data_IF_857216351383
#
_entry.id   IF_857216351383
#
_cell.length_a   1.000
_cell.length_b   1.000
_cell.length_c   1.000
_cell.angle_alpha   90.00
_cell.angle_beta   90.00
_cell.angle_gamma   90.00
#
_symmetry.space_group_name_H-M   'P 1'
#
loop_
_entity.id
_entity.type
_entity.pdbx_description
1 polymer ?
#
# COMPACT_ATOMS: atom_id res chain seq x y z
N UNK A 1 -12.74 33.37 -65.20
CA UNK A 1 -12.81 32.34 -64.23
C UNK A 1 -11.86 32.73 -62.95
N UNK A 2 -12.79 32.59 -61.69
CA UNK A 2 -12.51 33.71 -60.82
C UNK A 2 -12.26 32.00 -59.76
N UNK A 3 -11.19 32.13 -59.42
CA UNK A 3 -11.04 30.93 -58.46
C UNK A 3 -11.16 30.93 -56.89
N UNK A 4 -11.94 30.41 -56.30
CA UNK A 4 -12.24 30.66 -54.59
C UNK A 4 -11.25 29.71 -54.20
N UNK A 5 -10.39 30.89 -52.91
CA UNK A 5 -9.84 30.25 -51.66
C UNK A 5 -10.29 30.17 -50.67
N UNK A 6 -10.23 28.36 -50.56
CA UNK A 6 -11.07 27.86 -49.32
C UNK A 6 -10.00 27.99 -48.23
N UNK A 7 -9.66 29.03 -47.44
CA UNK A 7 -8.76 28.56 -46.38
C UNK A 7 -9.79 27.76 -45.62
N UNK A 8 -9.28 26.41 -44.95
CA UNK A 8 -9.89 25.80 -44.03
C UNK A 8 -9.52 26.05 -42.49
N UNK A 9 -9.99 26.34 -41.91
CA UNK A 9 -10.03 26.88 -40.43
C UNK A 9 -9.78 25.33 -39.79
N UNK A 10 -8.51 25.21 -39.59
CA UNK A 10 -7.84 24.06 -38.27
C UNK A 10 -8.53 24.73 -37.08
N UNK A 11 -9.70 23.97 -36.61
CA UNK A 11 -9.79 24.10 -35.39
C UNK A 11 -9.53 23.41 -34.40
N UNK A 12 -8.25 23.67 -33.62
CA UNK A 12 -7.07 22.82 -33.24
C UNK A 12 -8.01 23.30 -31.86
N UNK A 13 -8.62 22.16 -30.91
CA UNK A 13 -8.70 22.26 -29.83
C UNK A 13 -7.74 22.02 -29.04
N UNK A 14 -7.48 23.35 -28.54
CA UNK A 14 -6.22 23.42 -27.73
C UNK A 14 -7.22 23.09 -26.24
N UNK A 15 -6.87 21.68 -25.99
CA UNK A 15 -6.74 21.24 -24.85
C UNK A 15 -5.75 21.36 -23.71
N UNK A 16 -6.11 22.16 -23.01
CA UNK A 16 -5.71 22.83 -21.95
C UNK A 16 -4.84 21.24 -21.04
N UNK A 17 -4.10 21.03 -20.82
CA UNK A 17 -3.29 20.29 -20.33
C UNK A 17 -3.28 20.32 -18.93
N UNK A 18 -4.18 19.28 -18.34
CA UNK A 18 -4.79 19.08 -16.78
C UNK A 18 -3.49 19.40 -16.04
N UNK A 19 -3.24 20.90 -15.66
CA UNK A 19 -2.15 20.93 -14.38
C UNK A 19 -2.29 20.59 -13.16
N UNK A 20 -3.70 20.27 -12.71
CA UNK A 20 -3.87 19.85 -11.62
C UNK A 20 -4.04 18.43 -10.94
N UNK A 21 -3.29 17.82 -10.44
CA UNK A 21 -3.13 16.08 -10.12
C UNK A 21 -3.77 16.03 -8.52
N UNK A 22 -4.70 15.14 -8.62
CA UNK A 22 -5.27 14.46 -7.17
C UNK A 22 -4.86 13.27 -7.29
N UNK A 23 -4.08 13.11 -5.96
CA UNK A 23 -3.26 11.98 -5.27
C UNK A 23 -3.77 11.32 -4.30
N UNK A 24 -4.17 10.16 -4.13
CA UNK A 24 -4.50 9.78 -3.01
C UNK A 24 -3.59 8.89 -2.21
N UNK A 25 -3.79 8.86 -0.72
CA UNK A 25 -2.63 8.56 -0.07
C UNK A 25 -3.29 8.18 1.33
N UNK A 26 -2.88 6.76 1.85
CA UNK A 26 -3.32 6.36 3.17
C UNK A 26 -2.23 7.11 4.17
N UNK A 27 -2.61 6.81 5.42
CA UNK A 27 -1.56 7.24 6.08
C UNK A 27 0.06 6.51 6.03
N UNK A 28 0.72 7.17 6.72
CA UNK A 28 2.21 6.44 6.33
C UNK A 28 3.26 7.21 5.58
N UNK A 29 4.65 6.94 5.10
CA UNK A 29 5.73 8.06 5.41
C UNK A 29 5.32 8.07 3.01
N UNK A 30 4.72 7.35 2.98
CA UNK A 30 4.47 7.67 1.52
C UNK A 30 4.09 9.51 0.81
N UNK A 31 3.33 10.10 1.47
CA UNK A 31 2.99 11.70 1.38
C UNK A 31 4.11 12.51 1.46
N UNK A 32 4.51 12.18 2.56
CA UNK A 32 5.93 12.63 2.60
C UNK A 32 7.34 12.76 2.11
N UNK A 33 7.28 11.49 1.58
CA UNK A 33 8.44 11.03 0.73
C UNK A 33 8.04 12.06 -1.10
N UNK A 34 6.83 11.61 -1.26
CA UNK A 34 6.31 12.66 -2.23
C UNK A 34 6.21 13.76 -2.32
N UNK A 35 6.11 14.63 -1.00
CA UNK A 35 6.21 15.65 -0.98
C UNK A 35 7.60 16.27 -1.25
N UNK A 36 8.45 15.76 -0.28
CA UNK A 36 10.29 15.70 -0.56
C UNK A 36 10.88 15.50 -1.72
N UNK A 37 10.25 14.66 -2.50
CA UNK A 37 11.25 13.94 -3.39
C UNK A 37 10.44 14.53 -4.96
N UNK A 38 9.05 14.33 -4.76
CA UNK A 38 8.96 14.28 -6.26
C UNK A 38 7.60 15.58 -6.47
N UNK A 39 7.13 15.93 -5.50
CA UNK A 39 6.07 17.42 -5.62
C UNK A 39 7.28 18.52 -5.97
N UNK A 40 8.21 18.94 -5.48
CA UNK A 40 8.85 19.98 -6.34
C UNK A 40 9.56 19.79 -8.04
N UNK A 41 9.84 18.98 -8.10
CA UNK A 41 10.18 18.58 -9.80
C UNK A 41 8.65 18.91 -10.61
N UNK A 42 7.43 18.21 -10.28
CA UNK A 42 6.28 18.78 -10.48
C UNK A 42 5.75 19.71 -10.64
N UNK A 43 5.84 21.11 -9.67
CA UNK A 43 5.97 22.07 -9.40
C UNK A 43 6.52 22.99 -10.56
N UNK A 44 7.84 22.45 -10.49
CA UNK A 44 8.95 23.47 -12.10
C UNK A 44 8.17 22.79 -13.07
N UNK A 45 7.55 21.81 -13.22
CA UNK A 45 6.63 21.73 -14.90
C UNK A 45 5.67 22.00 -14.83
N UNK A 46 5.47 22.88 -13.69
CA UNK A 46 3.93 23.77 -13.77
C UNK A 46 2.69 22.88 -13.16
N UNK A 47 2.66 21.64 -12.65
CA UNK A 47 1.70 20.74 -12.10
C UNK A 47 1.49 21.51 -10.77
N UNK A 48 0.01 21.34 -10.27
CA UNK A 48 -0.61 21.43 -8.75
C UNK A 48 -0.85 20.04 -8.00
N UNK A 49 -0.78 19.42 -7.11
CA UNK A 49 -1.09 18.78 -6.59
C UNK A 49 -1.90 18.81 -5.08
N UNK A 50 -2.83 18.05 -5.68
CA UNK A 50 -4.16 18.03 -4.68
C UNK A 50 -3.94 16.84 -3.69
N UNK A 51 -3.71 16.90 -2.35
CA UNK A 51 -3.59 15.88 -1.71
C UNK A 51 -4.97 15.32 -0.70
N UNK A 52 -5.62 13.70 -1.42
CA UNK A 52 -6.66 13.47 -1.19
C UNK A 52 -6.51 12.05 0.23
N UNK A 53 -6.89 12.39 1.53
CA UNK A 53 -6.17 11.30 2.28
C UNK A 53 -7.34 10.18 2.54
N UNK A 54 -7.37 8.70 2.33
CA UNK A 54 -7.72 7.60 2.50
C UNK A 54 -7.32 7.03 3.92
N UNK A 55 -8.34 6.30 4.67
CA UNK A 55 -7.64 4.84 5.60
C UNK A 55 -7.93 3.78 5.59
N UNK A 56 -8.53 3.43 4.03
CA UNK A 56 -9.12 2.28 3.41
C UNK A 56 -8.00 2.25 2.00
N UNK A 57 -7.00 0.93 1.64
CA UNK A 57 -6.63 0.71 0.69
C UNK A 57 -7.23 0.26 -0.74
N UNK A 58 -8.41 -0.24 -0.42
CA UNK A 58 -9.40 -1.17 -1.49
C UNK A 58 -10.10 0.65 -2.08
N UNK A 59 -10.34 1.18 -1.22
CA UNK A 59 -11.62 2.58 -1.54
C UNK A 59 -9.90 3.48 -2.31
N UNK A 60 -9.10 4.19 -2.04
CA UNK A 60 -8.43 4.20 -2.71
C UNK A 60 -8.30 4.02 -4.35
N UNK A 61 -8.36 2.80 -4.18
CA UNK A 61 -7.86 2.17 -5.75
C UNK A 61 -8.98 2.32 -6.60
N UNK A 62 -10.30 2.06 -5.85
CA UNK A 62 -11.64 2.08 -6.45
C UNK A 62 -11.80 3.83 -7.00
N UNK A 63 -11.68 4.97 -5.93
CA UNK A 63 -11.66 6.26 -6.25
C UNK A 63 -10.41 6.56 -8.00
N UNK A 64 -9.29 5.64 -7.78
CA UNK A 64 -8.76 6.11 -9.66
C UNK A 64 -9.03 5.56 -9.91
N UNK A 65 -10.04 4.07 -10.10
CA UNK A 65 -10.37 3.40 -11.43
C UNK A 65 -11.86 4.28 -11.73
N UNK A 66 -12.30 5.05 -10.21
CA UNK A 66 -13.41 5.84 -11.02
C UNK A 66 -13.17 7.35 -11.63
N UNK A 67 -12.16 7.50 -11.53
CA UNK A 67 -11.75 9.13 -11.66
C UNK A 67 -11.96 10.08 -10.81
N UNK A 68 -11.89 9.42 -9.54
CA UNK A 68 -12.14 10.38 -8.21
C UNK A 68 -11.40 11.31 -8.29
N UNK A 69 -9.91 10.25 -8.09
CA UNK A 69 -8.54 11.01 -8.18
C UNK A 69 -7.71 10.50 -9.07
N UNK A 70 -6.43 11.23 -9.37
CA UNK A 70 -5.60 10.95 -10.75
C UNK A 70 -4.85 9.83 -10.65
N UNK A 71 -4.31 9.63 -9.42
CA UNK A 71 -3.06 8.25 -9.26
C UNK A 71 -3.54 8.32 -7.55
N UNK A 72 -2.98 7.20 -6.93
CA UNK A 72 -2.58 6.79 -5.88
C UNK A 72 -1.39 6.53 -5.35
N UNK A 73 -0.58 6.44 -4.08
CA UNK A 73 0.88 5.93 -4.00
C UNK A 73 0.92 5.79 -2.53
N UNK A 74 0.13 4.23 -2.23
CA UNK A 74 -0.14 3.79 -1.19
C UNK A 74 0.64 2.00 -1.38
N UNK A 75 0.97 1.22 -1.94
CA UNK A 75 1.42 -0.01 -2.28
C UNK A 75 2.04 -0.58 -2.91
N UNK A 76 2.59 -1.68 -3.10
CA UNK A 76 2.97 -3.10 -3.91
C UNK A 76 2.02 -3.20 -4.88
N UNK A 77 3.07 -4.18 -6.16
CA UNK A 77 2.08 -4.89 -7.10
C UNK A 77 1.27 -5.64 -6.90
N UNK A 78 1.98 -6.73 -6.23
CA UNK A 78 0.87 -7.81 -5.64
C UNK A 78 -0.37 -7.83 -4.85
N UNK A 79 -0.54 -6.32 -4.01
CA UNK A 79 -1.53 -5.75 -3.25
C UNK A 79 -2.45 -4.88 -4.64
N UNK A 80 -1.92 -4.31 -5.58
CA UNK A 80 -2.75 -3.55 -6.52
C UNK A 80 -3.27 -4.99 -7.26
N UNK A 81 -2.83 -6.01 -7.57
CA UNK A 81 -3.39 -6.95 -8.28
C UNK A 81 -4.23 -8.12 -7.93
N UNK A 82 -4.36 -7.88 -6.26
CA UNK A 82 -5.56 -8.30 -5.34
C UNK A 82 -6.27 -7.75 -5.20
N UNK A 83 -6.62 -6.48 -5.63
CA UNK A 83 -7.61 -5.13 -5.19
C UNK A 83 -8.42 -5.38 -6.41
N UNK A 84 -7.06 -5.26 -7.87
CA UNK A 84 -8.25 -5.33 -9.44
C UNK A 84 -8.82 -6.47 -8.83
N UNK A 85 -8.32 -7.36 -9.04
CA UNK A 85 -9.45 -8.71 -8.86
C UNK A 85 -10.59 -8.84 -8.11
N UNK A 86 -10.44 -8.33 -6.79
CA UNK A 86 -11.66 -8.25 -5.75
C UNK A 86 -12.69 -7.93 -6.55
N UNK A 87 -12.10 -6.15 -6.68
CA UNK A 87 -13.12 -5.28 -7.01
C UNK A 87 -13.76 -4.60 -8.60
N UNK A 88 -12.75 -5.70 -9.48
CA UNK A 88 -12.86 -5.93 -10.72
C UNK A 88 -12.66 -4.43 -11.44
N UNK A 89 -11.67 -4.14 -11.48
CA UNK A 89 -10.95 -2.69 -11.62
C UNK A 89 -10.14 -2.85 -12.27
N UNK A 90 -9.33 -2.43 -13.08
CA UNK A 90 -8.14 -2.24 -13.83
C UNK A 90 -7.27 -1.13 -13.41
N UNK A 91 -6.88 -1.26 -12.40
CA UNK A 91 -5.52 -0.29 -12.05
C UNK A 91 -4.02 -0.62 -12.34
N UNK A 92 -3.30 0.74 -12.84
CA UNK A 92 -1.94 -0.26 -13.54
C UNK A 92 -0.88 0.56 -12.57
N UNK A 93 0.19 0.69 -12.52
CA UNK A 93 1.56 0.87 -12.03
C UNK A 93 2.06 1.60 -13.17
N UNK A 94 2.54 2.86 -12.41
CA UNK A 94 3.11 4.24 -13.60
C UNK A 94 4.69 4.13 -13.42
N UNK A 95 5.02 4.06 -12.06
CA UNK A 95 6.50 4.22 -11.69
C UNK A 95 6.67 3.40 -10.63
N UNK A 96 7.93 2.72 -10.18
CA UNK A 96 7.93 1.95 -9.11
C UNK A 96 8.65 3.02 -8.03
N UNK A 97 8.42 3.48 -6.48
CA UNK A 97 9.21 4.30 -5.97
C UNK A 97 9.99 3.40 -4.63
N UNK A 98 10.89 4.10 -3.83
CA UNK A 98 11.38 3.39 -2.71
C UNK A 98 9.74 3.01 -2.16
N UNK A 99 9.91 1.58 -1.35
CA UNK A 99 9.17 1.18 -0.20
C UNK A 99 9.52 1.07 0.88
N UNK A 100 8.94 1.42 2.45
CA UNK A 100 9.57 1.05 3.43
C UNK A 100 9.41 -0.15 3.70
N UNK A 101 10.44 -0.60 4.37
CA UNK A 101 10.34 -2.15 5.12
C UNK A 101 9.55 -2.37 6.22
N UNK A 102 8.52 -3.49 5.92
CA UNK A 102 7.96 -4.43 7.24
C UNK A 102 9.13 -4.39 7.86
N UNK A 103 8.50 -4.49 9.20
CA UNK A 103 9.39 -4.85 10.72
C UNK A 103 8.58 -5.42 11.89
N UNK A 104 9.13 -6.06 12.49
CA UNK A 104 8.26 -6.65 14.10
C UNK A 104 8.71 -5.30 14.75
N UNK A 105 7.93 -4.75 15.38
CA UNK A 105 7.75 -4.00 16.56
C UNK A 105 7.73 -4.51 17.61
N UNK A 106 8.33 -4.16 19.02
CA UNK A 106 8.41 -4.45 19.96
C UNK A 106 6.83 -3.61 20.64
N UNK A 107 5.61 -4.21 21.51
CA UNK A 107 4.67 -3.42 21.86
C UNK A 107 4.86 -3.51 23.48
N UNK A 108 3.93 -4.61 24.50
CA UNK A 108 4.17 -4.72 25.72
C UNK A 108 5.54 -5.40 25.79
N UNK A 109 6.50 -5.98 25.68
CA UNK A 109 8.15 -6.41 25.40
C UNK A 109 9.02 -5.57 25.02
N UNK A 110 10.43 -5.50 25.16
CA UNK A 110 11.01 -4.79 25.28
C UNK A 110 12.34 -5.26 24.20
N UNK A 111 12.55 -6.25 24.11
CA UNK A 111 13.03 -7.49 23.08
C UNK A 111 12.73 -8.24 22.27
N UNK A 112 13.00 -8.78 20.96
CA UNK A 112 12.68 -9.89 20.96
C UNK A 112 13.11 -11.16 21.78
N UNK A 113 14.42 -11.52 22.43
CA UNK A 113 14.04 -12.42 23.21
C UNK A 113 13.54 -12.74 24.62
N UNK A 114 12.89 -11.51 24.69
CA UNK A 114 11.19 -11.72 25.61
C UNK A 114 10.45 -12.46 25.09
N UNK A 115 10.43 -12.99 24.19
CA UNK A 115 9.06 -14.12 23.74
C UNK A 115 8.90 -14.64 24.92
N UNK A 116 8.06 -15.18 24.69
CA UNK A 116 7.44 -16.39 26.06
C UNK A 116 6.20 -17.17 25.35
N UNK A 117 6.24 -18.38 25.90
CA UNK A 117 4.73 -18.85 25.93
C UNK A 117 3.23 -18.10 26.16
N UNK A 118 2.34 -18.28 25.05
CA UNK A 118 1.53 -17.54 24.44
C UNK A 118 1.48 -15.93 24.36
N UNK A 119 2.62 -15.55 24.00
CA UNK A 119 3.21 -14.20 23.46
C UNK A 119 2.20 -13.78 22.57
N UNK A 120 1.03 -12.64 22.49
CA UNK A 120 0.62 -11.78 21.60
C UNK A 120 1.54 -11.10 20.44
N UNK A 121 0.98 -11.57 19.21
CA UNK A 121 1.04 -10.87 18.26
C UNK A 121 0.15 -10.28 16.88
N UNK A 122 0.46 -9.13 16.76
CA UNK A 122 -0.54 -8.73 15.31
C UNK A 122 0.28 -8.67 14.22
N UNK A 123 -0.55 -9.03 13.09
CA UNK A 123 -0.08 -8.90 12.38
C UNK A 123 -1.28 -8.36 10.76
N UNK A 124 -1.10 -7.98 9.51
CA UNK A 124 -1.53 -7.32 8.87
C UNK A 124 -2.59 -8.14 8.13
N UNK A 125 -3.85 -8.07 8.10
CA UNK A 125 -5.27 -8.76 7.76
C UNK A 125 -5.28 -9.37 5.95
N UNK A 126 -4.36 -8.16 5.30
CA UNK A 126 -4.49 -8.57 3.80
C UNK A 126 -3.43 -9.36 4.15
N UNK A 127 -4.05 -10.64 2.78
CA UNK A 127 -2.83 -11.67 2.47
C UNK A 127 -1.53 -11.75 2.24
N UNK A 128 -1.35 -10.23 1.21
CA UNK A 128 -0.05 -10.17 1.06
C UNK A 128 0.62 -9.90 1.98
N UNK A 129 0.49 -9.12 2.95
CA UNK A 129 1.16 -8.21 4.05
C UNK A 129 1.05 -9.10 4.96
N UNK A 130 -0.29 -9.92 5.72
CA UNK A 130 0.12 -11.21 6.33
C UNK A 130 1.04 -12.41 6.18
N UNK A 131 1.00 -12.16 5.06
CA UNK A 131 2.04 -13.92 4.16
C UNK A 131 3.87 -12.75 4.48
N UNK A 132 4.14 -11.60 3.95
CA UNK A 132 5.44 -10.63 4.26
C UNK A 132 5.51 -10.94 6.04
N UNK A 133 4.41 -10.48 6.74
CA UNK A 133 4.52 -10.58 8.27
C UNK A 133 5.18 -11.63 8.86
N UNK A 134 4.30 -12.41 8.41
CA UNK A 134 4.77 -14.40 8.68
C UNK A 134 6.21 -14.77 8.31
N UNK A 135 6.72 -14.46 7.34
CA UNK A 135 8.12 -14.80 7.07
C UNK A 135 9.10 -14.07 7.77
N UNK A 136 8.56 -12.78 8.25
CA UNK A 136 9.43 -11.61 9.76
C UNK A 136 9.77 -13.19 10.78
N UNK A 137 8.66 -13.76 11.19
CA UNK A 137 8.52 -14.69 12.00
C UNK A 137 8.92 -15.30 12.49
N UNK A 138 9.08 -16.11 10.63
CA UNK A 138 9.77 -17.11 10.35
C UNK A 138 11.05 -17.11 10.66
N UNK A 139 11.85 -15.66 9.74
CA UNK A 139 13.27 -15.40 9.95
C UNK A 139 13.87 -15.18 11.03
N UNK A 140 12.54 -15.27 12.28
CA UNK A 140 13.79 -15.06 13.60
C UNK A 140 13.07 -16.52 14.29
N UNK A 141 12.68 -17.58 13.65
CA UNK A 141 12.83 -18.40 14.28
C UNK A 141 11.67 -18.83 15.22
N UNK A 142 10.33 -17.96 14.67
CA UNK A 142 9.10 -17.93 16.01
C UNK A 142 8.18 -18.87 15.50
N UNK A 143 7.88 -18.93 14.25
CA UNK A 143 6.96 -20.18 13.97
C UNK A 143 7.88 -20.73 12.31
N UNK A 144 7.31 -21.89 12.23
CA UNK A 144 7.45 -22.32 10.22
C UNK A 144 5.97 -21.99 9.93
N UNK A 145 6.13 -22.55 8.68
CA UNK A 145 5.23 -22.54 7.35
C UNK A 145 5.16 -23.11 6.58
N UNK A 146 4.63 -23.46 5.66
CA UNK A 146 4.73 -23.89 3.81
C UNK A 146 4.71 -22.69 3.20
N UNK A 147 5.46 -22.28 2.25
CA UNK A 147 5.50 -21.41 1.40
C UNK A 147 4.51 -21.40 0.43
N UNK A 148 3.18 -20.45 0.10
CA UNK A 148 2.52 -20.45 -1.08
C UNK A 148 3.00 -20.04 -2.47
N UNK A 149 2.19 -20.16 -3.17
CA UNK A 149 2.76 -20.07 -4.50
C UNK A 149 2.43 -18.50 -4.92
N UNK A 150 0.80 -18.60 -4.31
CA UNK A 150 0.15 -17.07 -4.46
C UNK A 150 0.71 -16.19 -3.53
N UNK A 151 1.25 -15.01 -2.85
CA UNK A 151 0.99 -14.76 -1.23
C UNK A 151 -0.81 -14.13 -1.27
N UNK A 152 -1.41 -14.00 -2.39
CA UNK A 152 -2.42 -13.32 -2.25
C UNK A 152 -3.96 -13.89 -1.87
N UNK A 153 -2.79 -15.86 -0.95
CA UNK A 153 -3.76 -16.77 -0.93
C UNK A 153 -3.59 -17.30 0.58
N UNK A 154 -2.36 -16.23 1.46
CA UNK A 154 -2.26 -16.81 2.12
C UNK A 154 -2.89 -16.12 3.81
N UNK A 155 -3.12 -17.05 4.58
CA UNK A 155 -3.90 -17.08 6.24
C UNK A 155 -3.22 -17.72 6.92
N UNK A 156 -3.46 -17.64 8.60
CA UNK A 156 -2.67 -18.18 9.05
C UNK A 156 -2.83 -20.02 9.54
N UNK A 157 -3.66 -20.47 8.04
CA UNK A 157 -3.79 -22.40 8.33
C UNK A 157 -1.91 -22.62 7.48
N UNK A 158 -1.31 -22.01 7.29
CA UNK A 158 -0.31 -21.68 6.41
C UNK A 158 0.27 -22.30 7.45
N UNK A 159 0.60 -22.21 8.78
CA UNK A 159 1.63 -22.15 9.56
C UNK A 159 1.77 -23.59 10.24
N UNK A 160 2.72 -24.17 10.23
CA UNK A 160 2.78 -25.81 10.89
C UNK A 160 3.94 -26.20 11.85
N UNK A 161 4.26 -25.08 11.91
CA UNK A 161 4.69 -25.35 13.37
C UNK A 161 5.00 -23.41 13.96
N UNK A 162 4.52 -23.62 15.97
CA UNK A 162 4.51 -22.65 16.35
C UNK A 162 4.63 -22.86 17.83
N UNK A 163 6.16 -23.03 18.22
CA UNK A 163 6.66 -23.60 18.86
C UNK A 163 6.79 -22.88 20.99
N UNK A 164 6.76 -21.48 20.28
CA UNK A 164 6.35 -20.44 21.45
C UNK A 164 4.79 -20.08 21.50
N UNK A 165 3.71 -21.16 21.13
CA UNK A 165 2.52 -21.09 21.11
C UNK A 165 1.75 -19.48 21.07
N UNK A 166 2.11 -18.67 19.66
CA UNK A 166 2.19 -17.50 19.79
C UNK A 166 0.76 -17.63 19.86
N UNK A 167 -0.19 -16.06 19.95
CA UNK A 167 -1.29 -15.94 19.63
C UNK A 167 -1.63 -14.54 18.67
N UNK A 168 -1.02 -15.16 17.61
CA UNK A 168 -1.05 -14.06 16.04
C UNK A 168 -2.95 -13.84 15.82
N UNK A 169 -3.09 -12.43 15.57
CA UNK A 169 -4.44 -11.94 15.15
C UNK A 169 -3.76 -11.16 14.16
N UNK A 170 -4.18 -11.25 12.88
CA UNK A 170 -4.65 -10.32 11.63
C UNK A 170 -5.63 -9.39 11.95
N UNK A 171 -4.92 -8.20 11.59
CA UNK A 171 -5.16 -6.74 12.30
C UNK A 171 -5.24 -5.85 10.59
N UNK A 172 -6.35 -4.92 10.72
CA UNK A 172 -6.18 -3.66 9.95
C UNK A 172 -5.32 -3.09 10.09
N UNK A 173 -4.44 -2.82 8.97
CA UNK A 173 -3.26 -2.09 8.63
C UNK A 173 -3.07 -0.46 9.64
N UNK A 174 -4.22 0.09 9.72
CA UNK A 174 -4.40 1.33 10.60
C UNK A 174 -4.30 1.22 11.78
N UNK A 175 -4.86 -0.17 12.20
CA UNK A 175 -4.74 -0.68 13.76
C UNK A 175 -3.47 -0.78 14.40
N UNK A 176 -2.43 -1.26 13.59
CA UNK A 176 -1.11 -2.11 13.77
C UNK A 176 -0.55 -0.75 15.13
N UNK A 177 -0.20 0.57 14.93
CA UNK A 177 0.35 0.89 15.60
C UNK A 177 -0.37 0.85 17.24
N UNK A 178 -1.75 1.49 16.98
CA UNK A 178 -2.64 1.82 18.11
C UNK A 178 -2.54 0.43 18.79
N UNK A 179 -2.55 -1.04 18.11
CA UNK A 179 -2.70 -1.83 18.97
C UNK A 179 -1.40 -2.37 19.90
N UNK A 180 -0.11 -1.74 19.30
CA UNK A 180 0.94 -2.06 20.08
C UNK A 180 1.28 -1.76 21.49
N UNK A 181 0.28 -1.26 22.39
CA UNK A 181 0.18 -0.96 23.68
C UNK A 181 -0.90 -1.89 24.49
N UNK A 182 -1.44 -2.87 23.24
CA UNK A 182 -2.10 -4.19 24.25
C UNK A 182 -1.70 -5.39 23.72
N UNK A 183 -0.59 -5.60 22.77
CA UNK A 183 -0.01 -6.73 22.34
C UNK A 183 1.54 -6.55 22.90
N UNK A 184 2.49 -7.99 22.75
CA UNK A 184 3.68 -8.15 23.10
C UNK A 184 4.72 -7.80 22.15
N UNK A 185 3.82 -7.80 20.61
CA UNK A 185 4.39 -7.50 19.13
C UNK A 185 3.89 -7.23 18.19
N UNK A 186 3.91 -6.64 16.94
CA UNK A 186 3.42 -6.26 16.05
C UNK A 186 4.22 -6.95 14.68
N UNK A 187 3.75 -6.89 13.75
CA UNK A 187 4.38 -6.88 12.26
C UNK A 187 3.85 -5.40 11.51
N UNK A 188 4.63 -4.55 11.40
CA UNK A 188 3.99 -3.30 10.61
C UNK A 188 4.64 -3.22 9.66
N UNK A 189 4.04 -2.76 8.59
CA UNK A 189 4.34 -1.82 7.06
C UNK A 189 4.84 -0.54 7.38
N UNK A 190 5.34 -0.49 6.83
CA UNK A 190 6.07 1.17 6.34
C UNK A 190 5.58 2.08 5.51
#
# INVERSE_FOLDING_TARGET
GSAADTTGADSGTDETAKTDIRIGFNPGPYQEMFQGGIEPILAEEGYAVEYVDFTDGIVVNVAVAQGEIDANIIQHPVYMEFVNAQEGIDNAGLVQIPTPRMALFAGKKDAIDDVADGSTVTVPNSPANLYRGLLILRDIGWIDFEDVEDPNTADLSIITDNPHNLQITPIENAQQVPALQDVDYATIQG
#
